data_IF_588934292283
#
_entry.id   IF_588934292283
#
_cell.length_a   1.000
_cell.length_b   1.000
_cell.length_c   1.000
_cell.angle_alpha   90.00
_cell.angle_beta   90.00
_cell.angle_gamma   90.00
#
_symmetry.space_group_name_H-M   'P 1'
#
loop_
_entity.id
_entity.type
_entity.pdbx_description
1 polymer ?
#
# COMPACT_ATOMS: atom_id res chain seq x y z
N UNK A 1 5.64 0.76 -14.42
CA UNK A 1 6.80 -0.15 -14.10
C UNK A 1 6.33 -1.30 -13.55
N UNK A 2 6.18 -2.36 -13.77
CA UNK A 2 6.33 -3.52 -12.65
C UNK A 2 7.15 -3.97 -12.02
N UNK A 3 7.55 -3.88 -11.09
CA UNK A 3 8.95 -4.06 -10.12
C UNK A 3 8.29 -5.44 -9.76
N UNK A 4 9.26 -6.35 -10.22
CA UNK A 4 9.45 -7.89 -10.68
C UNK A 4 8.25 -8.87 -9.45
N UNK A 5 7.34 -8.78 -8.94
CA UNK A 5 6.16 -9.44 -7.95
C UNK A 5 7.05 -9.66 -6.41
N UNK A 6 8.06 -9.40 -6.45
CA UNK A 6 8.35 -9.58 -4.74
C UNK A 6 7.23 -8.57 -4.13
N UNK A 7 7.83 -9.42 -2.69
CA UNK A 7 6.80 -8.14 -1.50
C UNK A 7 7.77 -7.65 -1.19
N UNK A 8 7.38 -6.42 -0.38
CA UNK A 8 8.36 -5.41 0.41
C UNK A 8 9.01 -4.34 -0.32
N UNK A 9 9.27 -4.43 -1.15
CA UNK A 9 10.03 -3.55 -2.21
C UNK A 9 9.52 -2.28 -2.59
N UNK A 10 8.15 -2.74 -2.83
CA UNK A 10 7.43 -0.97 -3.56
C UNK A 10 7.63 0.03 -3.05
N UNK A 11 8.16 0.38 -1.58
CA UNK A 11 8.29 1.55 -1.23
C UNK A 11 9.81 2.51 -1.94
N UNK A 12 10.76 1.40 -1.18
CA UNK A 12 11.83 1.27 -1.74
C UNK A 12 12.17 1.56 -2.90
N UNK A 13 11.56 1.36 -4.27
CA UNK A 13 11.14 1.46 -5.16
C UNK A 13 10.56 2.82 -5.82
N UNK A 14 9.61 2.95 -5.26
CA UNK A 14 8.70 4.36 -5.27
C UNK A 14 9.78 5.27 -4.85
N UNK A 15 10.74 5.62 -4.21
CA UNK A 15 11.71 6.84 -3.69
C UNK A 15 12.87 6.56 -4.44
N UNK A 16 13.28 5.79 -4.87
CA UNK A 16 14.27 5.66 -5.83
C UNK A 16 14.02 6.26 -6.93
N UNK A 17 12.27 5.59 -7.81
CA UNK A 17 12.27 6.57 -8.86
C UNK A 17 12.05 7.83 -8.80
N UNK A 18 11.51 8.51 -7.35
CA UNK A 18 11.12 9.65 -6.83
C UNK A 18 12.87 10.75 -6.97
N UNK A 19 13.74 9.78 -6.38
CA UNK A 19 14.92 10.58 -6.69
C UNK A 19 15.70 10.71 -8.19
N UNK A 20 15.56 9.54 -8.91
CA UNK A 20 15.84 10.25 -10.59
C UNK A 20 14.60 10.65 -10.99
N UNK A 21 13.67 11.04 -10.55
CA UNK A 21 12.70 11.72 -11.67
C UNK A 21 12.52 13.00 -10.04
N UNK A 22 12.90 13.42 -10.02
CA UNK A 22 12.28 14.62 -8.64
C UNK A 22 10.89 15.96 -9.28
N UNK A 23 11.09 16.11 -10.21
CA UNK A 23 9.98 16.98 -10.99
C UNK A 23 8.54 16.14 -11.11
N UNK A 24 8.76 15.03 -11.21
CA UNK A 24 7.46 14.18 -11.44
C UNK A 24 6.69 13.54 -10.41
N UNK A 25 5.52 13.58 -10.19
CA UNK A 25 4.44 13.22 -9.33
C UNK A 25 5.02 11.06 -9.46
N UNK A 26 5.26 10.69 -8.06
CA UNK A 26 5.06 9.40 -8.03
C UNK A 26 4.32 8.43 -6.80
N UNK A 27 3.71 7.93 -7.66
CA UNK A 27 2.38 6.80 -6.75
C UNK A 27 3.24 5.67 -6.97
N UNK A 28 2.66 4.97 -5.42
CA UNK A 28 3.27 3.31 -5.56
C UNK A 28 1.78 2.77 -4.98
N UNK A 29 1.37 1.85 -5.76
CA UNK A 29 -0.10 1.04 -5.60
C UNK A 29 0.58 0.35 -4.72
N UNK A 30 0.15 -0.50 -3.73
CA UNK A 30 0.63 -1.55 -3.20
C UNK A 30 -1.01 -2.23 -2.42
N UNK A 31 -1.06 -3.76 -2.19
CA UNK A 31 -1.79 -4.30 -1.58
C UNK A 31 -1.46 -4.33 -0.34
N UNK A 32 -2.37 -4.38 0.70
CA UNK A 32 -2.06 -4.56 2.18
C UNK A 32 -1.16 -5.55 2.60
N UNK A 33 -0.88 -6.90 1.89
CA UNK A 33 -0.25 -7.86 2.29
C UNK A 33 1.09 -7.51 1.53
N UNK A 34 1.44 -6.92 0.50
CA UNK A 34 2.98 -6.24 0.21
C UNK A 34 3.67 -5.18 1.08
N UNK A 35 2.55 -4.23 1.39
CA UNK A 35 2.88 -3.02 2.21
C UNK A 35 3.41 -3.33 3.54
N UNK A 36 3.01 -4.43 4.10
CA UNK A 36 3.47 -5.25 5.25
C UNK A 36 4.62 -5.96 5.15
N UNK A 37 5.40 -6.12 4.13
CA UNK A 37 6.61 -6.37 3.97
C UNK A 37 7.28 -5.37 3.77
N UNK A 38 6.68 -4.32 3.34
CA UNK A 38 7.58 -3.23 3.35
C UNK A 38 8.57 -2.88 4.60
N UNK A 39 9.93 -2.38 4.71
CA UNK A 39 10.34 -1.09 6.02
C UNK A 39 9.39 0.10 5.95
N UNK A 40 8.34 -0.15 6.39
CA UNK A 40 7.77 0.89 5.99
C UNK A 40 8.06 2.22 7.07
N UNK A 41 8.45 2.22 8.02
CA UNK A 41 9.00 3.56 8.71
C UNK A 41 10.21 3.81 8.37
N UNK A 42 11.14 2.59 8.47
CA UNK A 42 12.50 3.13 7.64
C UNK A 42 12.29 3.97 6.20
N UNK A 43 11.34 3.44 5.96
CA UNK A 43 11.09 4.18 4.22
C UNK A 43 9.98 5.80 4.33
N UNK A 44 9.17 5.84 5.59
CA UNK A 44 8.86 6.94 5.52
C UNK A 44 9.86 7.97 6.29
N UNK A 45 11.21 8.02 6.95
CA UNK A 45 11.51 8.37 7.56
C UNK A 45 12.71 8.77 6.36
N UNK A 46 13.11 7.68 5.35
CA UNK A 46 14.10 8.06 4.59
C UNK A 46 13.24 9.52 3.54
N UNK A 47 11.73 9.23 3.22
CA UNK A 47 11.20 10.00 2.26
C UNK A 47 10.96 11.46 3.16
N UNK A 48 11.09 11.40 3.82
CA UNK A 48 10.95 12.75 5.12
C UNK A 48 12.77 13.27 5.05
N UNK A 49 13.37 12.94 5.11
CA UNK A 49 14.77 13.09 5.45
C UNK A 49 16.33 13.59 4.14
N UNK A 50 15.19 12.57 3.08
CA UNK A 50 15.80 12.72 1.78
C UNK A 50 14.54 14.02 0.85
N UNK A 51 13.31 14.38 1.48
CA UNK A 51 12.89 15.32 0.49
C UNK A 51 12.11 14.59 -0.25
N UNK A 52 11.67 13.10 -0.68
CA UNK A 52 11.42 12.64 -1.64
C UNK A 52 9.68 12.59 -1.57
N UNK A 53 9.00 13.18 -1.30
CA UNK A 53 7.64 13.09 -1.35
C UNK A 53 6.71 11.72 -2.61
N UNK A 54 5.93 10.89 -1.97
CA UNK A 54 5.44 9.87 -2.41
C UNK A 54 3.88 10.16 -2.40
N UNK A 55 2.85 9.59 -3.30
CA UNK A 55 1.71 9.01 -3.33
C UNK A 55 1.73 7.59 -2.93
N UNK A 56 1.57 6.64 -1.67
CA UNK A 56 0.95 5.47 -1.28
C UNK A 56 -0.08 5.46 -0.89
N UNK A 57 -0.90 4.01 -1.92
CA UNK A 57 -2.14 3.55 -2.29
C UNK A 57 -2.07 2.21 -1.50
N UNK A 58 -2.76 2.13 -0.52
CA UNK A 58 -2.39 0.65 -0.04
C UNK A 58 -3.93 0.30 -0.29
N UNK A 59 -4.14 -0.59 -1.13
CA UNK A 59 -5.36 -1.24 -1.52
C UNK A 59 -5.44 -2.39 -0.35
N UNK A 60 -6.52 -2.17 0.72
CA UNK A 60 -6.99 -3.12 1.74
C UNK A 60 -7.81 -3.88 1.67
N UNK A 61 -7.46 -5.07 0.81
CA UNK A 61 -8.44 -6.37 0.90
C UNK A 61 -8.39 -6.95 2.15
N UNK A 62 -8.13 -6.96 2.99
CA UNK A 62 -7.51 -7.66 4.63
C UNK A 62 -7.59 -9.02 4.11
N UNK A 63 -6.41 -9.27 3.14
CA UNK A 63 -6.08 -10.73 2.80
C UNK A 63 -4.90 -10.66 2.25
N UNK A 64 -3.96 -11.70 2.04
CA UNK A 64 -3.22 -12.60 1.33
C UNK A 64 -3.67 -13.16 0.04
N UNK A 65 -4.50 -12.66 -0.42
CA UNK A 65 -5.19 -13.19 -1.65
C UNK A 65 -4.61 -14.14 -2.73
N UNK A 66 -3.22 -13.69 -2.88
CA UNK A 66 -2.54 -14.35 -4.02
C UNK A 66 -1.91 -15.93 -3.52
N UNK A 67 -2.33 -16.23 -2.29
CA UNK A 67 -1.13 -17.01 -1.79
C UNK A 67 -2.96 -18.26 -1.60
N UNK A 68 -4.42 -17.72 -1.54
CA UNK A 68 -5.26 -18.34 -1.72
C UNK A 68 -5.49 -18.95 -2.61
N UNK A 69 -5.01 -18.19 -4.16
CA UNK A 69 -5.52 -18.17 -5.30
C UNK A 69 -4.64 -19.17 -5.89
N UNK A 70 -3.46 -18.99 -5.53
CA UNK A 70 -2.59 -19.96 -5.63
C UNK A 70 -2.61 -21.62 -4.75
N UNK A 71 -2.67 -21.47 -3.71
CA UNK A 71 -2.93 -22.33 -3.22
C UNK A 71 -4.24 -23.32 -3.99
N UNK A 72 -5.35 -22.90 -4.38
CA UNK A 72 -6.65 -23.28 -4.99
C UNK A 72 -6.14 -23.68 -6.45
N UNK A 73 -5.14 -23.38 -6.81
CA UNK A 73 -4.42 -23.14 -8.67
C UNK A 73 -3.81 -24.79 -8.41
N UNK A 74 -3.17 -25.10 -7.18
CA UNK A 74 -2.31 -26.62 -6.75
C UNK A 74 -3.45 -27.50 -6.28
N UNK A 75 -4.27 -27.28 -5.30
CA UNK A 75 -4.78 -27.80 -5.02
C UNK A 75 -6.54 -27.78 -4.76
N UNK A 76 -7.06 -27.84 -6.11
CA UNK A 76 -8.78 -27.28 -6.37
C UNK A 76 -9.43 -28.04 -5.74
N UNK A 77 -9.23 -29.58 -5.31
CA UNK A 77 -10.20 -30.02 -4.13
C UNK A 77 -9.44 -30.11 -2.53
N UNK A 78 -8.70 -29.58 -2.31
CA UNK A 78 -8.06 -29.92 -1.21
C UNK A 78 -8.62 -29.23 -0.10
N UNK A 79 -8.30 -30.12 1.34
CA UNK A 79 -9.02 -29.96 2.68
C UNK A 79 -9.57 -28.48 2.67
N UNK A 80 -8.42 -27.19 2.79
CA UNK A 80 -8.84 -26.17 3.09
C UNK A 80 -9.66 -25.46 2.06
N UNK A 81 -9.75 -25.99 1.29
CA UNK A 81 -10.99 -25.25 0.41
C UNK A 81 -12.41 -26.00 0.52
N UNK A 82 -12.28 -27.02 1.42
CA UNK A 82 -13.65 -27.99 1.55
C UNK A 82 -14.31 -27.34 2.89
N UNK A 83 -13.32 -27.17 3.59
CA UNK A 83 -13.50 -26.40 5.12
C UNK A 83 -13.82 -24.87 4.99
N UNK A 84 -13.53 -24.32 3.99
CA UNK A 84 -13.10 -22.60 4.19
C UNK A 84 -12.39 -22.49 5.02
N UNK A 85 -11.07 -23.19 5.14
CA UNK A 85 -10.17 -22.94 6.45
C UNK A 85 -8.72 -22.18 5.44
N UNK A 86 -8.75 -20.99 5.78
CA UNK A 86 -7.39 -20.18 4.84
C UNK A 86 -6.59 -19.86 6.34
N UNK A 87 -5.74 -20.32 7.07
CA UNK A 87 -4.83 -20.10 8.31
C UNK A 87 -3.61 -19.29 6.96
N UNK A 88 -3.28 -18.13 7.74
CA UNK A 88 -2.34 -16.97 7.35
C UNK A 88 -2.46 -16.17 6.18
N UNK A 89 -3.96 -16.03 5.56
CA UNK A 89 -4.52 -15.58 4.91
C UNK A 89 -5.27 -14.28 4.94
N UNK A 90 -5.83 -14.15 6.54
CA UNK A 90 -6.34 -12.50 6.50
C UNK A 90 -5.25 -12.37 7.33
N UNK A 91 -5.36 -10.76 7.00
CA UNK A 91 -4.66 -9.38 7.30
C UNK A 91 -5.47 -8.85 8.00
N UNK A 92 -5.33 -8.70 9.69
CA UNK A 92 -5.97 -7.51 10.36
C UNK A 92 -5.17 -6.48 10.60
N UNK A 93 -4.63 -5.65 9.75
CA UNK A 93 -3.95 -4.87 9.65
C UNK A 93 -4.59 -3.30 10.57
N UNK A 94 -3.93 -2.17 10.59
CA UNK A 94 -4.13 -1.06 11.31
C UNK A 94 -4.63 -0.32 10.41
N UNK A 95 -5.46 0.88 10.69
CA UNK A 95 -5.47 1.77 9.67
C UNK A 95 -4.32 2.56 8.84
N UNK A 96 -3.82 2.14 7.53
CA UNK A 96 -2.61 2.27 7.13
C UNK A 96 -2.60 4.11 6.98
N UNK A 97 -3.56 4.62 6.95
CA UNK A 97 -3.75 6.02 6.72
C UNK A 97 -2.77 6.73 7.83
N UNK A 98 -2.91 6.37 9.30
CA UNK A 98 -2.54 6.70 10.14
C UNK A 98 -0.88 6.75 10.15
N UNK A 99 -0.27 5.54 9.51
CA UNK A 99 1.25 5.42 9.23
C UNK A 99 2.14 6.42 9.52
N UNK A 100 1.77 7.37 8.27
CA UNK A 100 2.30 8.70 8.15
C UNK A 100 2.80 9.45 9.51
N UNK A 101 1.44 9.51 10.08
CA UNK A 101 0.94 10.65 10.96
C UNK A 101 2.65 11.03 12.04
N UNK A 102 3.02 10.08 12.77
CA UNK A 102 4.13 10.06 13.03
C UNK A 102 5.88 11.23 12.68
N UNK A 103 5.70 11.11 11.13
CA UNK A 103 6.47 11.82 10.24
C UNK A 103 6.35 12.83 9.72
N UNK A 104 4.99 13.56 10.09
CA UNK A 104 4.42 14.95 9.90
C UNK A 104 3.16 14.43 8.48
N UNK A 105 3.16 12.80 7.86
CA UNK A 105 2.43 12.94 6.38
C UNK A 105 0.91 12.96 6.90
N UNK A 106 0.16 13.60 5.79
CA UNK A 106 -0.96 13.07 5.49
C UNK A 106 -1.78 12.16 5.30
N UNK A 107 -2.70 10.81 6.14
CA UNK A 107 -3.65 10.33 5.64
C UNK A 107 -5.04 10.02 5.32
N UNK A 108 -5.55 9.40 4.01
CA UNK A 108 -6.89 9.62 4.12
C UNK A 108 -7.48 8.02 4.29
N UNK A 109 -8.48 7.86 4.92
CA UNK A 109 -9.21 6.38 4.90
C UNK A 109 -10.43 6.57 3.53
N UNK A 110 -10.32 5.42 3.05
CA UNK A 110 -11.10 5.27 1.42
C UNK A 110 -12.25 4.57 1.62
N UNK A 111 -13.14 4.71 2.83
CA UNK A 111 -14.19 3.35 2.74
C UNK A 111 -15.28 3.41 1.77
N UNK A 112 -15.58 4.49 0.97
CA UNK A 112 -16.62 4.50 0.05
C UNK A 112 -16.15 5.31 -1.63
N UNK A 113 -16.82 4.94 -2.47
CA UNK A 113 -15.66 4.92 -3.51
C UNK A 113 -16.39 6.85 -3.67
N UNK A 114 -17.21 7.61 -3.65
CA UNK A 114 -17.61 8.65 -3.19
C UNK A 114 -16.43 9.67 -2.59
N UNK A 115 -15.70 9.13 -2.13
CA UNK A 115 -14.64 9.93 -1.26
C UNK A 115 -13.21 9.91 -2.04
N UNK A 116 -13.58 8.97 -3.03
CA UNK A 116 -11.83 8.54 -3.37
C UNK A 116 -11.59 9.67 -4.43
N UNK A 117 -12.19 10.46 -5.04
CA UNK A 117 -11.53 11.38 -5.56
C UNK A 117 -11.34 12.69 -5.12
N UNK A 118 -11.81 13.22 -3.73
CA UNK A 118 -11.48 13.84 -3.03
C UNK A 118 -9.92 13.97 -2.00
N UNK A 119 -10.07 12.55 -1.56
CA UNK A 119 -9.07 11.87 -0.99
C UNK A 119 -7.69 12.26 -2.40
N UNK A 120 -7.86 11.46 -3.49
CA UNK A 120 -6.65 11.25 -4.43
C UNK A 120 -6.29 13.14 -4.47
N UNK A 121 -7.18 14.02 -4.60
CA UNK A 121 -6.73 15.57 -5.02
C UNK A 121 -6.10 15.90 -3.79
N UNK A 122 -6.49 15.96 -2.53
CA UNK A 122 -5.58 15.69 -1.32
C UNK A 122 -4.77 15.65 -0.97
N UNK A 123 -4.32 13.95 -1.26
CA UNK A 123 -3.29 13.65 -1.69
C UNK A 123 -1.84 13.75 -2.45
N UNK A 124 -2.48 13.88 -3.36
CA UNK A 124 -1.47 15.40 -4.75
C UNK A 124 -1.22 16.15 -4.27
N UNK A 125 -2.36 17.11 -3.57
CA UNK A 125 -1.70 18.12 -2.75
C UNK A 125 -0.73 18.26 -2.36
N UNK A 126 -0.65 17.44 -1.00
CA UNK A 126 0.27 17.03 -0.15
C UNK A 126 1.67 16.58 -0.36
N UNK A 127 1.68 15.86 -2.09
CA UNK A 127 2.93 15.28 -2.45
C UNK A 127 3.49 16.73 -3.32
N UNK A 128 2.55 17.39 -3.74
CA UNK A 128 3.29 19.23 -4.33
C UNK A 128 4.33 19.65 -3.23
N UNK A 129 3.22 20.06 -2.16
CA UNK A 129 3.47 20.56 -0.67
C UNK A 129 4.92 19.81 -0.05
N UNK A 130 5.78 18.84 -0.79
CA UNK A 130 6.61 17.94 -0.14
C UNK A 130 6.58 17.08 0.89
N UNK A 131 5.08 16.92 0.88
CA UNK A 131 5.03 15.84 1.94
C UNK A 131 4.40 14.37 1.22
N UNK A 132 4.94 13.46 1.71
CA UNK A 132 4.59 11.92 1.15
C UNK A 132 2.96 12.07 2.15
N UNK A 133 2.04 11.18 1.12
CA UNK A 133 0.32 11.09 1.33
C UNK A 133 0.50 9.66 1.10
N UNK A 134 -0.48 8.92 1.99
CA UNK A 134 -0.55 7.81 2.33
C UNK A 134 -2.65 7.49 2.30
N UNK A 135 -2.83 6.86 1.27
CA UNK A 135 -4.52 6.64 1.22
C UNK A 135 -4.51 5.42 1.62
N UNK A 136 -5.34 4.73 2.85
CA UNK A 136 -5.97 3.36 2.56
C UNK A 136 -7.61 3.22 2.08
N UNK A 137 -7.13 2.90 1.15
CA UNK A 137 -8.63 2.32 0.49
C UNK A 137 -9.04 0.86 0.87
N UNK A 138 -10.50 1.04 1.16
CA UNK A 138 -10.85 -0.13 1.92
C UNK A 138 -11.59 -0.57 0.54
N UNK A 139 -11.14 -2.20 -0.10
CA UNK A 139 -11.76 -2.93 -0.78
C UNK A 139 -12.76 -3.84 -0.34
N UNK A 140 -14.11 -3.51 -0.69
CA UNK A 140 -14.97 -4.76 -0.32
C UNK A 140 -14.80 -5.78 -1.10
N UNK A 141 -15.23 -7.08 0.02
CA UNK A 141 -14.43 -8.55 -0.22
C UNK A 141 -15.58 -8.90 -1.26
#
# INVERSE_FOLDING_TARGET
MRAGGWLGQGLGVALGVKLGLPHRPVAALLGDGSFLYNPVVQALGASRDAGLPVLVVVLYNRQYRAMQVGHLHHFPDGVAKDADMWHGVHIDGPDYAELGRPFGFPGWKVDNAGKLKGAIEGALCAVKDGKTAILNVILNR
#
